data_IF_140597603163
#
_entry.id   IF_140597603163
#
_cell.length_a   1.000
_cell.length_b   1.000
_cell.length_c   1.000
_cell.angle_alpha   90.00
_cell.angle_beta   90.00
_cell.angle_gamma   90.00
#
_symmetry.space_group_name_H-M   'P 1'
#
loop_
_entity.id
_entity.type
_entity.pdbx_description
1 polymer ?
#
# COMPACT_ATOMS: atom_id res chain seq x y z
N UNK A 1 30.94 -14.31 3.78
CA UNK A 1 30.78 -12.71 4.41
C UNK A 1 31.21 -11.60 2.78
N UNK A 2 31.67 -12.65 1.90
CA UNK A 2 31.93 -11.57 0.67
C UNK A 2 31.05 -11.39 -0.14
N UNK A 3 30.06 -12.34 0.24
CA UNK A 3 28.64 -12.08 -0.91
C UNK A 3 27.95 -11.52 0.00
N UNK A 4 27.47 -11.29 1.25
CA UNK A 4 26.46 -10.10 2.01
C UNK A 4 27.28 -8.61 1.57
N UNK A 5 28.68 -8.28 1.67
CA UNK A 5 29.22 -7.56 1.18
C UNK A 5 29.18 -6.68 0.30
N UNK A 6 29.07 -7.64 -0.62
CA UNK A 6 28.66 -7.70 -2.64
C UNK A 6 26.87 -7.34 -2.54
N UNK A 7 26.14 -7.73 -1.78
CA UNK A 7 24.43 -7.32 -1.86
C UNK A 7 24.22 -6.11 -1.15
N UNK A 8 25.30 -5.58 -0.17
CA UNK A 8 24.92 -4.95 0.52
C UNK A 8 25.27 -3.59 -0.52
N UNK A 9 26.28 -3.52 -1.05
CA UNK A 9 26.78 -2.27 -2.31
C UNK A 9 25.89 -2.55 -3.51
N UNK A 10 25.17 -3.61 -3.83
CA UNK A 10 24.21 -3.70 -4.96
C UNK A 10 22.75 -3.16 -4.49
N UNK A 11 22.60 -3.21 -3.17
CA UNK A 11 21.33 -2.01 -2.30
C UNK A 11 21.43 -1.08 -3.03
N UNK A 12 22.83 -0.50 -2.42
CA UNK A 12 23.04 0.74 -2.08
C UNK A 12 23.11 1.42 -3.65
N UNK A 13 23.53 0.85 -4.70
CA UNK A 13 23.37 1.51 -5.63
C UNK A 13 21.99 1.30 -6.69
N UNK A 14 21.32 0.53 -6.30
CA UNK A 14 19.79 0.35 -6.33
C UNK A 14 19.05 1.29 -6.26
N UNK A 15 19.41 1.97 -4.80
CA UNK A 15 18.54 3.22 -4.13
C UNK A 15 19.03 4.45 -4.68
N UNK A 16 20.21 4.31 -5.10
CA UNK A 16 20.80 5.70 -6.19
C UNK A 16 20.46 5.62 -7.28
N UNK A 17 19.92 4.55 -7.89
CA UNK A 17 19.77 4.65 -9.34
C UNK A 17 18.06 4.71 -9.34
N UNK A 18 17.26 4.66 -7.96
CA UNK A 18 15.54 4.88 -7.80
C UNK A 18 15.44 6.20 -7.11
N UNK A 19 16.73 6.59 -6.56
CA UNK A 19 16.72 8.14 -6.44
C UNK A 19 16.90 9.34 -7.41
N UNK A 20 17.63 8.62 -8.39
CA UNK A 20 18.33 9.04 -9.60
C UNK A 20 17.08 9.23 -11.32
N UNK A 21 16.24 7.82 -10.78
CA UNK A 21 15.09 7.66 -11.62
C UNK A 21 13.95 8.63 -10.95
N UNK A 22 13.83 8.89 -9.31
CA UNK A 22 12.63 9.70 -8.88
C UNK A 22 13.12 11.39 -9.75
N UNK A 23 13.88 11.76 -9.50
CA UNK A 23 14.63 12.98 -10.06
C UNK A 23 14.24 13.56 -11.54
N UNK A 24 14.42 12.35 -12.47
CA UNK A 24 14.18 12.30 -13.80
C UNK A 24 12.93 12.53 -14.18
N UNK A 25 11.96 11.67 -13.06
CA UNK A 25 10.69 12.13 -12.93
C UNK A 25 9.97 12.93 -13.05
N UNK A 26 10.45 14.01 -12.37
CA UNK A 26 9.91 15.04 -11.83
C UNK A 26 10.01 16.00 -12.72
N UNK A 27 11.54 16.29 -13.60
CA UNK A 27 11.84 17.15 -14.28
C UNK A 27 11.32 16.63 -15.83
N UNK A 28 10.63 15.37 -15.94
CA UNK A 28 9.71 15.55 -17.17
C UNK A 28 7.96 15.82 -16.83
N UNK A 29 7.94 15.84 -15.60
CA UNK A 29 6.62 16.28 -15.24
C UNK A 29 6.69 17.78 -15.32
N UNK A 30 7.77 18.49 -14.86
CA UNK A 30 8.09 19.72 -15.52
C UNK A 30 7.99 20.55 -16.53
N UNK A 31 8.92 19.67 -17.23
CA UNK A 31 8.64 19.93 -18.58
C UNK A 31 7.70 19.81 -19.47
N UNK A 32 6.55 18.65 -18.87
CA UNK A 32 5.29 19.05 -19.57
C UNK A 32 4.31 19.51 -19.30
N UNK A 33 4.62 20.35 -18.14
CA UNK A 33 3.55 21.35 -17.39
C UNK A 33 3.78 22.46 -18.76
N UNK A 34 5.56 22.79 -18.51
CA UNK A 34 5.69 23.41 -19.60
C UNK A 34 5.30 23.79 -21.20
N UNK A 35 5.09 22.76 -21.57
CA UNK A 35 5.09 22.66 -22.90
C UNK A 35 3.45 23.00 -23.79
N UNK A 36 2.63 22.76 -22.44
CA UNK A 36 1.04 23.01 -22.14
C UNK A 36 0.89 24.45 -21.98
N UNK A 37 1.43 25.10 -21.45
CA UNK A 37 2.03 26.76 -21.35
C UNK A 37 2.40 27.31 -22.39
N UNK A 38 3.27 26.61 -23.57
CA UNK A 38 3.68 27.00 -25.17
C UNK A 38 2.67 27.30 -25.89
N UNK A 39 1.20 26.44 -25.67
CA UNK A 39 0.44 26.06 -26.68
C UNK A 39 -0.39 27.16 -26.64
N UNK A 40 -0.65 27.53 -25.98
CA UNK A 40 -1.65 28.51 -25.87
C UNK A 40 -1.70 29.82 -25.75
N UNK A 41 -0.38 30.41 -27.49
CA UNK A 41 -0.13 32.04 -27.40
C UNK A 41 -1.09 33.00 -26.89
N UNK A 42 -0.48 33.33 -26.03
CA UNK A 42 -0.60 34.96 -25.44
C UNK A 42 0.60 35.72 -24.89
N UNK A 43 0.16 36.92 -25.44
CA UNK A 43 1.45 38.20 -25.55
C UNK A 43 2.24 38.24 -24.27
N UNK A 44 3.36 38.90 -24.25
CA UNK A 44 4.51 38.65 -23.68
C UNK A 44 4.31 39.54 -22.15
N UNK A 45 3.06 40.44 -22.32
CA UNK A 45 3.42 41.05 -21.40
C UNK A 45 2.37 41.11 -20.32
N UNK A 46 1.80 40.03 -20.26
CA UNK A 46 1.02 39.16 -19.26
C UNK A 46 2.07 37.83 -18.37
N UNK A 47 3.04 37.87 -18.91
CA UNK A 47 3.86 36.88 -18.48
C UNK A 47 4.68 37.00 -17.01
N UNK A 48 4.39 38.51 -17.16
CA UNK A 48 4.74 39.50 -15.73
C UNK A 48 4.30 38.98 -14.27
N UNK A 49 3.12 38.83 -14.91
CA UNK A 49 1.57 38.90 -13.96
C UNK A 49 1.32 37.61 -13.53
N UNK A 50 1.50 36.74 -14.26
CA UNK A 50 0.95 34.92 -14.48
C UNK A 50 2.64 34.64 -13.46
N UNK A 51 3.57 35.13 -13.76
CA UNK A 51 4.65 34.12 -12.92
C UNK A 51 4.58 35.07 -11.81
N UNK A 52 3.77 35.86 -11.40
CA UNK A 52 3.59 36.48 -9.97
C UNK A 52 2.89 35.84 -8.85
N UNK A 53 1.86 35.60 -9.68
CA UNK A 53 0.72 34.63 -9.38
C UNK A 53 0.81 32.96 -9.27
N UNK A 54 1.73 32.39 -10.22
CA UNK A 54 2.29 31.37 -10.01
C UNK A 54 3.17 30.91 -8.97
N UNK A 55 4.35 32.07 -8.71
CA UNK A 55 5.20 31.70 -7.87
C UNK A 55 5.04 32.27 -6.13
N UNK A 56 3.26 32.09 -5.92
CA UNK A 56 2.87 32.13 -4.63
C UNK A 56 2.16 30.85 -4.55
N UNK A 57 2.32 29.93 -4.82
CA UNK A 57 1.86 28.59 -3.99
C UNK A 57 2.76 28.51 -2.66
N UNK A 58 2.27 28.32 -1.48
CA UNK A 58 2.96 28.27 -0.43
C UNK A 58 3.79 26.91 -0.15
N UNK A 59 4.85 26.63 0.14
CA UNK A 59 5.66 25.74 0.44
C UNK A 59 5.33 24.72 -0.54
N UNK A 60 6.73 23.70 -0.58
CA UNK A 60 7.35 22.95 -1.72
C UNK A 60 6.28 21.64 -0.51
N UNK A 61 5.10 21.49 -0.83
CA UNK A 61 4.18 21.00 0.02
C UNK A 61 4.38 19.28 0.19
N UNK A 62 4.73 18.88 1.59
CA UNK A 62 6.01 17.72 1.51
C UNK A 62 3.86 16.93 1.99
N UNK A 63 3.21 16.11 1.01
CA UNK A 63 2.16 15.53 1.39
C UNK A 63 2.50 14.29 1.85
N UNK A 64 1.83 13.98 3.10
CA UNK A 64 1.21 13.02 4.10
C UNK A 64 0.97 11.81 3.63
N UNK A 65 0.39 11.51 2.88
CA UNK A 65 -0.61 10.75 2.02
C UNK A 65 -1.22 11.11 0.41
N UNK A 66 -1.55 10.27 0.32
CA UNK A 66 -2.42 10.47 -1.26
C UNK A 66 -3.19 11.43 -1.38
N UNK A 67 -4.18 11.20 0.32
CA UNK A 67 -5.19 12.52 0.37
C UNK A 67 -4.77 13.75 0.35
N UNK A 68 -3.49 14.26 0.84
CA UNK A 68 -2.89 15.71 0.81
C UNK A 68 -2.72 15.89 -1.06
N UNK A 69 -1.68 14.67 -1.44
CA UNK A 69 -1.41 15.21 -2.90
C UNK A 69 -2.50 15.47 -3.82
N UNK A 70 -3.85 14.93 -3.61
CA UNK A 70 -5.31 15.27 -4.23
C UNK A 70 -5.49 16.58 -4.24
N UNK A 71 -5.94 17.04 -2.75
CA UNK A 71 -6.03 18.27 -2.00
C UNK A 71 -5.27 19.27 -2.70
N UNK A 72 -3.76 19.34 -2.71
CA UNK A 72 -3.38 19.82 -4.10
C UNK A 72 -4.02 19.65 -5.38
N UNK A 73 -4.53 19.52 -5.95
CA UNK A 73 -5.65 19.16 -7.40
C UNK A 73 -4.89 18.36 -8.60
N UNK A 74 -3.85 17.57 -7.66
CA UNK A 74 -3.92 16.05 -8.61
C UNK A 74 -4.39 15.20 -8.34
N UNK A 75 -5.32 14.65 -9.98
CA UNK A 75 -6.80 14.07 -9.87
C UNK A 75 -5.79 12.55 -10.80
N UNK A 76 -4.96 12.43 -11.15
CA UNK A 76 -4.17 11.45 -11.85
C UNK A 76 -3.69 10.05 -11.02
N UNK A 77 -4.35 9.20 -11.26
CA UNK A 77 -3.47 7.96 -10.62
C UNK A 77 -2.29 7.81 -11.03
N UNK A 78 -1.05 7.33 -9.88
CA UNK A 78 -0.25 7.29 -10.45
C UNK A 78 1.13 6.92 -9.36
N UNK A 79 2.31 6.90 -9.67
CA UNK A 79 3.13 6.94 -8.37
C UNK A 79 3.57 8.17 -7.90
N UNK A 80 3.39 8.60 -7.04
CA UNK A 80 3.75 10.09 -5.81
C UNK A 80 4.60 9.70 -4.60
N UNK A 81 5.87 10.78 -4.57
CA UNK A 81 6.39 10.97 -3.33
C UNK A 81 5.48 11.28 -1.75
N UNK A 82 5.54 10.70 -0.84
CA UNK A 82 4.79 11.12 0.69
C UNK A 82 5.97 11.29 1.69
N UNK A 83 5.58 11.53 2.95
CA UNK A 83 6.62 12.29 3.90
C UNK A 83 5.30 12.18 4.85
N UNK A 84 5.23 11.15 5.61
CA UNK A 84 4.64 10.65 6.36
C UNK A 84 5.16 11.56 7.70
N UNK A 85 4.08 12.11 9.14
CA UNK A 85 4.92 12.90 9.95
C UNK A 85 5.96 12.23 10.67
N UNK A 86 6.34 11.11 10.95
CA UNK A 86 6.94 10.66 11.53
C UNK A 86 8.22 9.98 10.52
N UNK A 87 7.99 10.10 9.20
CA UNK A 87 9.16 9.90 8.09
C UNK A 87 9.39 10.85 7.22
N UNK A 88 10.58 11.85 7.94
CA UNK A 88 10.82 12.60 6.86
C UNK A 88 11.93 12.55 6.08
N UNK A 89 11.98 11.20 5.49
CA UNK A 89 12.75 10.97 4.00
C UNK A 89 11.83 10.31 2.98
N UNK A 90 10.42 10.09 3.81
CA UNK A 90 9.41 9.58 2.73
C UNK A 90 9.69 8.47 2.01
N UNK A 91 8.86 7.89 1.14
CA UNK A 91 8.72 7.28 0.16
C UNK A 91 7.65 7.34 -1.17
N UNK A 92 7.84 6.49 -2.08
CA UNK A 92 7.13 6.62 -3.17
C UNK A 92 5.88 5.46 -3.06
N UNK A 93 4.44 6.06 -3.60
CA UNK A 93 3.16 5.15 -3.05
C UNK A 93 2.47 5.29 -4.85
N UNK A 94 1.85 4.39 -4.97
CA UNK A 94 0.81 4.13 -5.89
C UNK A 94 -0.39 4.69 -4.87
N UNK A 95 -0.99 6.27 -5.73
CA UNK A 95 -2.01 6.78 -5.57
C UNK A 95 -3.11 6.33 -6.60
N UNK A 96 -4.43 5.96 -5.61
CA UNK A 96 -5.47 5.53 -6.49
C UNK A 96 -6.80 7.34 -6.43
N UNK A 97 -6.64 7.85 -7.21
CA UNK A 97 -7.30 9.32 -7.39
C UNK A 97 -8.75 9.00 -8.24
N UNK A 98 -9.31 7.96 -8.36
CA UNK A 98 -10.43 7.51 -8.62
C UNK A 98 -11.42 6.72 -7.61
N UNK A 99 -11.12 5.94 -7.13
CA UNK A 99 -11.95 5.11 -6.29
C UNK A 99 -12.51 6.32 -5.44
N UNK A 100 -13.84 6.34 -4.89
CA UNK A 100 -15.06 7.23 -4.43
C UNK A 100 -14.33 8.33 -3.80
N UNK A 101 -13.88 8.75 -5.34
CA UNK A 101 -13.74 10.39 -5.10
C UNK A 101 -12.17 10.78 -4.75
N UNK A 102 -10.98 9.43 -4.67
CA UNK A 102 -9.89 9.53 -4.74
C UNK A 102 -8.86 9.79 -3.07
N UNK A 103 -7.66 9.84 -3.81
CA UNK A 103 -6.83 10.26 -2.34
C UNK A 103 -6.43 8.79 -1.70
N UNK A 104 -6.76 7.26 -2.13
CA UNK A 104 -5.94 6.49 -1.51
C UNK A 104 -4.54 6.47 -2.06
N UNK A 105 -4.35 5.99 -0.79
CA UNK A 105 -2.37 5.44 -0.80
C UNK A 105 -2.26 3.42 -0.80
N UNK A 106 -2.31 3.56 -2.14
CA UNK A 106 -1.60 1.51 -2.06
C UNK A 106 -0.89 1.21 -1.34
N UNK A 107 -1.14 0.18 -0.56
CA UNK A 107 -0.35 -0.66 0.69
C UNK A 107 -0.31 -2.00 0.04
N UNK A 108 -0.61 -2.75 -0.91
CA UNK A 108 -0.63 -4.08 -1.13
C UNK A 108 -1.33 -4.11 -2.44
N UNK A 109 -0.83 -4.85 -3.18
CA UNK A 109 -1.79 -4.91 -4.68
C UNK A 109 -1.21 -6.64 -5.27
N UNK A 110 -1.96 -7.22 -5.73
CA UNK A 110 -1.68 -8.78 -6.87
C UNK A 110 -2.80 -8.69 -7.95
N UNK A 111 -2.04 -8.90 -8.91
CA UNK A 111 -3.00 -9.00 -10.54
C UNK A 111 -1.99 -10.01 -11.36
N UNK A 112 -1.54 -10.97 -11.00
CA UNK A 112 -0.62 -11.59 -12.27
C UNK A 112 0.29 -12.57 -11.95
N UNK A 113 0.66 -12.93 -10.49
CA UNK A 113 1.04 -13.66 -9.82
C UNK A 113 2.96 -13.43 -10.07
N UNK A 114 2.95 -12.08 -10.41
CA UNK A 114 4.66 -12.17 -10.95
C UNK A 114 5.67 -11.87 -9.93
N UNK A 115 5.01 -11.30 -8.67
CA UNK A 115 6.06 -11.39 -7.35
C UNK A 115 5.93 -12.24 -6.44
N UNK A 116 7.09 -13.23 -6.00
CA UNK A 116 6.71 -14.03 -4.80
C UNK A 116 6.72 -13.20 -3.41
N UNK A 117 4.98 -13.25 -3.01
CA UNK A 117 4.63 -12.95 -1.64
C UNK A 117 5.29 -13.75 -0.36
N UNK A 118 5.42 -15.24 -0.49
CA UNK A 118 5.98 -15.73 0.55
C UNK A 118 7.35 -16.02 0.95
N UNK A 119 7.04 -14.63 1.86
CA UNK A 119 9.09 -13.93 2.03
C UNK A 119 9.07 -13.90 3.92
N UNK A 120 9.96 -13.61 3.96
CA UNK A 120 10.25 -13.41 5.63
C UNK A 120 10.07 -12.04 6.31
N UNK A 121 10.07 -12.03 7.17
CA UNK A 121 10.23 -11.10 8.31
C UNK A 121 10.58 -9.23 7.54
N UNK A 122 12.16 -9.61 7.28
CA UNK A 122 12.70 -8.52 6.80
C UNK A 122 12.16 -7.80 5.85
N UNK A 123 11.34 -8.38 4.88
CA UNK A 123 10.81 -8.34 3.33
C UNK A 123 9.52 -7.68 3.80
N UNK A 124 8.69 -7.99 4.16
CA UNK A 124 7.40 -7.77 4.94
C UNK A 124 7.29 -6.47 5.95
N UNK A 125 8.42 -6.09 6.60
CA UNK A 125 9.20 -4.53 7.52
C UNK A 125 9.18 -3.78 6.63
N UNK A 126 10.34 -4.10 5.41
CA UNK A 126 10.72 -2.95 4.50
C UNK A 126 9.93 -2.77 3.07
N UNK A 127 9.06 -4.14 2.85
CA UNK A 127 8.58 -4.04 1.45
C UNK A 127 9.42 -4.50 0.28
N UNK A 128 8.46 -5.01 -0.35
CA UNK A 128 9.03 -5.61 -2.08
C UNK A 128 8.22 -5.39 -2.81
N UNK A 129 8.09 -5.66 -4.32
CA UNK A 129 7.95 -5.62 -5.40
C UNK A 129 8.23 -4.46 -5.82
N UNK A 130 7.21 -3.88 -6.77
CA UNK A 130 6.59 -2.45 -7.65
C UNK A 130 5.42 -2.06 -7.47
N UNK A 131 5.53 -0.39 -7.08
CA UNK A 131 4.47 0.33 -6.99
C UNK A 131 3.18 0.27 -7.67
N UNK A 132 4.11 0.38 -9.45
CA UNK A 132 2.49 -0.20 -10.45
C UNK A 132 2.39 -1.59 -10.84
N UNK A 133 2.97 -2.48 -10.35
CA UNK A 133 2.16 -4.07 -10.34
C UNK A 133 2.00 -4.32 -8.73
N UNK A 134 2.75 -5.65 -8.72
CA UNK A 134 2.18 -6.52 -7.67
C UNK A 134 3.42 -5.76 -6.46
N UNK A 135 2.99 -5.72 -5.20
CA UNK A 135 3.92 -5.16 -4.12
C UNK A 135 3.36 -5.14 -2.97
N UNK A 136 4.01 -4.91 -1.81
CA UNK A 136 3.77 -4.71 -0.48
C UNK A 136 4.52 -3.42 -0.26
N UNK A 137 3.74 -2.79 0.42
CA UNK A 137 4.53 -1.31 0.64
C UNK A 137 5.09 -1.34 1.96
N UNK A 138 5.41 -2.57 2.56
CA UNK A 138 5.90 -2.70 4.21
C UNK A 138 4.95 -2.55 5.35
N UNK A 139 5.80 -2.99 5.87
CA UNK A 139 5.06 -2.62 7.36
C UNK A 139 5.18 -1.32 8.08
N UNK A 140 6.36 -1.44 8.33
CA UNK A 140 7.27 -0.18 8.87
C UNK A 140 6.63 1.16 8.06
N UNK A 141 6.25 1.56 6.89
CA UNK A 141 5.51 2.62 6.39
C UNK A 141 3.85 2.80 6.34
N UNK A 142 3.94 1.76 6.64
CA UNK A 142 1.95 1.42 6.56
C UNK A 142 1.86 1.87 7.94
N UNK A 143 2.66 1.12 9.08
CA UNK A 143 2.73 1.89 10.45
C UNK A 143 2.90 3.37 10.62
N UNK A 144 4.05 4.26 9.80
CA UNK A 144 3.90 5.77 9.36
C UNK A 144 3.07 6.24 9.21
N UNK A 145 2.15 5.75 8.19
CA UNK A 145 0.95 6.34 7.50
C UNK A 145 -0.05 6.08 8.82
N UNK A 146 -0.62 5.11 9.38
CA UNK A 146 -1.21 5.10 9.93
C UNK A 146 -1.81 4.97 11.43
N UNK A 147 -0.21 5.16 11.41
CA UNK A 147 0.15 5.44 13.31
C UNK A 147 -0.52 7.04 14.05
N UNK A 148 -1.05 7.72 13.64
CA UNK A 148 -2.10 8.65 13.94
C UNK A 148 -3.58 8.62 14.28
N UNK A 149 -3.85 7.32 13.73
CA UNK A 149 -5.38 6.54 13.63
C UNK A 149 -5.75 7.38 12.45
N UNK A 150 -7.47 6.90 12.53
CA UNK A 150 -8.56 7.71 11.61
C UNK A 150 -8.77 7.44 10.19
N UNK A 151 -7.96 6.13 9.74
CA UNK A 151 -7.69 5.57 8.76
C UNK A 151 -8.61 4.74 8.11
N UNK A 152 -8.96 4.38 7.20
CA UNK A 152 -10.19 3.44 6.41
C UNK A 152 -9.33 2.79 5.73
N UNK A 153 -9.68 1.79 5.80
CA UNK A 153 -9.26 0.43 4.47
C UNK A 153 -10.37 0.33 3.57
N UNK A 154 -9.20 0.16 2.24
CA UNK A 154 -10.42 -0.49 1.10
C UNK A 154 -9.57 -1.71 0.42
N UNK A 155 -10.32 -2.79 0.41
CA UNK A 155 -9.81 -4.24 -0.54
C UNK A 155 -10.80 -4.35 -1.44
N UNK A 156 -10.28 -3.89 -2.68
CA UNK A 156 -10.82 -4.57 -4.01
C UNK A 156 -9.81 -5.26 -4.22
N UNK A 157 -11.10 -6.41 -4.66
CA UNK A 157 -11.30 -8.05 -5.33
C UNK A 157 -11.89 -8.24 -6.95
N UNK A 158 -11.06 -8.76 -7.31
CA UNK A 158 -11.64 -9.81 -8.39
C UNK A 158 -11.60 -11.19 -8.50
N UNK A 159 -12.12 -11.69 -9.59
CA UNK A 159 -12.02 -13.32 -9.69
C UNK A 159 -11.91 -13.66 -10.86
N UNK A 160 -11.96 -14.75 -11.77
CA UNK A 160 -11.38 -15.07 -12.99
C UNK A 160 -12.30 -14.93 -14.16
N UNK A 161 -13.58 -14.81 -13.42
CA UNK A 161 -14.48 -14.71 -14.17
C UNK A 161 -15.13 -13.07 -14.57
N UNK A 162 -14.32 -12.16 -13.81
CA UNK A 162 -14.59 -10.88 -13.62
C UNK A 162 -15.15 -10.35 -12.97
N UNK A 163 -16.13 -11.24 -11.86
CA UNK A 163 -16.61 -10.73 -11.01
C UNK A 163 -16.04 -10.11 -9.61
N UNK A 164 -16.36 -8.55 -9.68
CA UNK A 164 -15.87 -7.97 -8.41
C UNK A 164 -16.27 -7.52 -7.08
N UNK A 165 -15.70 -7.57 -5.99
CA UNK A 165 -16.42 -7.24 -4.95
C UNK A 165 -15.54 -6.15 -4.43
N UNK A 166 -15.98 -5.77 -2.55
CA UNK A 166 -15.11 -4.73 -2.10
C UNK A 166 -15.22 -5.31 -0.72
N UNK A 167 -14.52 -5.02 0.38
CA UNK A 167 -14.93 -4.51 1.79
C UNK A 167 -13.76 -3.15 1.96
N UNK A 168 -15.16 -2.70 2.79
CA UNK A 168 -14.22 -1.51 3.40
C UNK A 168 -14.54 -1.53 5.16
N UNK A 169 -13.39 -1.18 5.67
CA UNK A 169 -13.47 -1.24 7.12
C UNK A 169 -13.29 0.67 7.92
N UNK A 170 -14.24 1.04 8.30
CA UNK A 170 -13.85 2.74 9.06
C UNK A 170 -12.85 2.92 10.04
N UNK A 171 -12.26 1.75 10.51
CA UNK A 171 -10.80 2.17 11.70
C UNK A 171 -10.16 0.72 10.66
N UNK A 172 -8.88 0.97 10.44
CA UNK A 172 -7.78 0.68 10.41
C UNK A 172 -6.16 1.38 10.98
N UNK A 173 -5.63 0.57 11.40
CA UNK A 173 -4.31 1.26 11.65
C UNK A 173 -3.02 -0.43 12.20
N UNK A 174 -2.03 -0.02 11.91
CA UNK A 174 -0.97 -1.20 12.22
C UNK A 174 0.08 -0.25 13.29
N UNK A 175 -0.13 -1.24 14.57
CA UNK A 175 0.87 -0.86 15.55
C UNK A 175 0.50 0.76 16.64
N UNK A 176 -0.75 0.90 16.05
CA UNK A 176 -0.88 2.00 16.91
C UNK A 176 -0.62 2.47 17.99
N UNK A 177 -0.95 1.89 18.90
CA UNK A 177 -0.45 1.79 20.41
C UNK A 177 0.57 1.26 20.72
N UNK A 178 1.80 1.04 19.85
CA UNK A 178 2.75 0.33 19.63
C UNK A 178 4.43 0.79 20.25
N UNK A 179 4.64 1.15 20.92
CA UNK A 179 6.55 2.34 21.34
C UNK A 179 7.29 1.67 20.75
N UNK A 180 6.94 0.18 20.49
CA UNK A 180 8.31 -0.47 19.64
C UNK A 180 7.65 -1.34 18.74
N UNK A 181 7.22 -0.56 17.54
CA UNK A 181 6.34 -1.96 16.36
C UNK A 181 6.71 -2.51 16.08
N UNK A 182 7.62 -3.12 15.68
CA UNK A 182 8.60 -4.13 15.10
C UNK A 182 8.96 -5.50 16.61
N UNK A 183 9.40 -4.55 17.23
CA UNK A 183 8.88 -5.85 18.67
C UNK A 183 7.81 -6.28 18.69
N UNK A 184 6.57 -5.54 19.05
CA UNK A 184 5.04 -5.82 19.31
C UNK A 184 4.47 -6.67 18.20
N UNK A 185 5.26 -6.80 16.98
CA UNK A 185 4.67 -7.18 15.74
C UNK A 185 3.69 -7.11 15.10
N UNK A 186 3.75 -5.04 14.92
CA UNK A 186 3.12 -4.79 13.77
C UNK A 186 1.31 -5.25 14.04
N UNK A 187 1.01 -5.13 15.53
CA UNK A 187 -0.61 -5.49 15.36
C UNK A 187 -1.54 -4.41 14.77
N UNK A 188 -2.83 -5.70 14.52
CA UNK A 188 -3.45 -5.37 12.94
C UNK A 188 -5.15 -4.46 14.39
N UNK A 189 -5.22 -3.51 14.02
CA UNK A 189 -6.61 -2.71 14.53
C UNK A 189 -7.67 -2.71 13.13
N UNK A 190 -8.96 -3.33 13.10
CA UNK A 190 -9.86 -2.96 12.03
C UNK A 190 -11.09 -3.08 13.11
N UNK A 191 -12.20 -2.60 12.06
CA UNK A 191 -12.87 -2.58 13.14
C UNK A 191 -14.73 -2.20 11.66
N UNK A 192 -15.21 -2.24 11.80
CA UNK A 192 -17.03 -1.29 11.54
C UNK A 192 -16.94 -2.03 10.11
N UNK A 193 -16.68 -3.27 9.70
CA UNK A 193 -16.53 -3.72 8.10
C UNK A 193 -18.38 -3.17 7.21
N UNK A 194 -17.78 -2.93 6.17
CA UNK A 194 -19.52 -2.42 5.03
C UNK A 194 -18.51 -3.17 3.89
N UNK A 195 -19.54 -3.64 2.74
CA UNK A 195 -18.68 -4.02 1.57
C UNK A 195 -19.82 -4.84 0.74
N UNK A 196 -19.36 -5.78 -0.09
CA UNK A 196 -20.16 -6.84 -1.03
C UNK A 196 -19.24 -7.81 -1.16
N UNK A 197 -18.06 -8.13 0.13
CA UNK A 197 -17.01 -9.13 -0.31
C UNK A 197 -17.19 -10.14 0.78
N UNK A 198 -18.20 -9.36 1.68
CA UNK A 198 -18.61 -10.11 3.11
C UNK A 198 -17.03 -9.62 4.12
N UNK A 199 -17.22 -9.92 5.19
CA UNK A 199 -16.09 -9.98 6.39
C UNK A 199 -15.38 -11.21 6.34
N UNK A 200 -13.60 -10.72 5.93
CA UNK A 200 -13.09 -11.50 6.07
C UNK A 200 -11.69 -11.36 7.20
N UNK A 201 -11.81 -9.86 7.32
CA UNK A 201 -10.62 -9.22 8.42
C UNK A 201 -11.13 -8.95 9.97
N UNK A 202 -11.77 -8.75 10.49
CA UNK A 202 -12.56 -8.04 11.91
C UNK A 202 -11.75 -9.39 12.95
N UNK A 203 -12.04 -10.76 12.46
CA UNK A 203 -11.53 -12.06 12.92
C UNK A 203 -10.12 -11.79 13.54
N UNK A 204 -9.17 -11.63 12.65
CA UNK A 204 -7.89 -10.68 12.80
C UNK A 204 -7.21 -9.26 13.78
N UNK A 205 -8.32 -9.11 13.82
CA UNK A 205 -7.97 -7.50 14.80
C UNK A 205 -7.41 -7.82 15.92
N UNK A 206 -6.23 -6.88 16.55
CA UNK A 206 -5.78 -7.68 17.39
C UNK A 206 -4.39 -8.55 17.20
N UNK A 207 -4.48 -9.35 16.34
CA UNK A 207 -3.57 -10.11 15.84
C UNK A 207 -1.89 -9.13 15.60
N UNK A 208 -1.18 -10.64 15.77
CA UNK A 208 0.20 -9.89 15.43
C UNK A 208 1.13 -10.16 13.81
N UNK A 209 1.51 -9.41 13.26
CA UNK A 209 1.98 -9.94 11.73
C UNK A 209 2.52 -11.20 12.15
N UNK A 210 2.56 -12.65 11.19
CA UNK A 210 3.32 -13.80 10.94
C UNK A 210 4.18 -13.99 9.93
N UNK A 211 5.11 -14.26 9.89
CA UNK A 211 5.93 -14.60 8.90
C UNK A 211 6.64 -15.88 8.79
N UNK A 212 6.87 -16.94 7.51
CA UNK A 212 7.33 -17.89 7.78
C UNK A 212 8.86 -18.26 8.51
N UNK A 213 9.37 -17.08 8.95
CA UNK A 213 10.48 -17.18 10.02
C UNK A 213 10.47 -16.38 11.16
N UNK A 214 9.17 -15.80 11.20
CA UNK A 214 8.65 -15.01 12.65
C UNK A 214 7.05 -15.33 12.87
N UNK A 215 7.06 -16.09 13.86
CA UNK A 215 5.76 -16.88 14.15
C UNK A 215 5.57 -16.18 15.36
N UNK A 216 4.49 -15.41 15.33
CA UNK A 216 3.44 -14.56 16.23
C UNK A 216 1.93 -15.20 16.25
N UNK A 217 1.46 -15.99 15.69
CA UNK A 217 0.29 -16.12 15.49
C UNK A 217 -0.22 -16.51 16.80
N UNK A 218 -1.58 -17.49 16.95
CA UNK A 218 -2.00 -18.28 18.41
C UNK A 218 -2.27 -20.39 18.21
N UNK A 219 -1.51 -20.20 16.41
CA UNK A 219 -1.65 -21.80 16.78
C UNK A 219 -0.47 -22.63 17.03
N UNK A 220 -0.78 -23.82 17.49
CA UNK A 220 0.87 -24.92 17.11
C UNK A 220 1.50 -24.81 16.46
N UNK A 221 1.26 -24.20 15.19
CA UNK A 221 2.03 -24.38 13.75
C UNK A 221 2.33 -23.18 13.50
N UNK A 222 3.01 -22.91 12.39
CA UNK A 222 3.16 -21.65 11.90
C UNK A 222 2.42 -21.29 10.60
N UNK A 223 1.45 -20.71 10.59
CA UNK A 223 0.31 -20.74 10.24
C UNK A 223 1.14 -19.36 8.65
N UNK A 224 1.70 -18.70 8.48
CA UNK A 224 2.40 -18.43 7.44
C UNK A 224 3.06 -19.40 6.15
N UNK A 225 3.69 -20.15 7.29
CA UNK A 225 4.38 -21.43 6.68
C UNK A 225 3.29 -22.67 6.17
N UNK A 226 2.45 -22.72 6.60
CA UNK A 226 1.23 -23.46 6.57
C UNK A 226 0.68 -23.18 5.04
N UNK A 227 0.17 -22.11 5.15
CA UNK A 227 -1.02 -21.65 4.23
C UNK A 227 0.21 -20.12 3.62
N UNK A 228 1.18 -20.31 3.25
CA UNK A 228 2.09 -19.95 1.92
C UNK A 228 1.95 -18.50 2.03
N UNK A 229 1.59 -17.58 2.89
CA UNK A 229 1.67 -16.21 3.13
C UNK A 229 2.48 -15.45 4.30
N UNK A 230 2.04 -14.43 4.27
CA UNK A 230 1.92 -13.84 5.58
C UNK A 230 1.10 -12.74 5.92
N UNK A 231 0.46 -13.24 7.26
CA UNK A 231 -0.79 -12.31 7.53
C UNK A 231 -1.09 -11.93 9.43
N UNK A 232 -1.95 -10.99 9.05
CA UNK A 232 -1.99 -11.39 10.96
C UNK A 232 -2.89 -12.21 11.32
N UNK A 233 -2.25 -13.70 11.31
CA UNK A 233 -2.65 -14.83 11.41
C UNK A 233 -3.03 -14.93 12.97
N UNK A 234 -4.49 -15.60 12.78
CA UNK A 234 -4.81 -16.28 14.37
C UNK A 234 -4.80 -17.55 14.87
N UNK A 235 -5.35 -18.38 14.11
CA UNK A 235 -5.65 -19.67 14.33
C UNK A 235 -6.39 -20.60 13.30
N UNK A 236 -6.32 -20.46 11.92
CA UNK A 236 -4.84 -19.31 11.29
C UNK A 236 -5.84 -18.16 10.45
N UNK A 237 -6.27 -18.61 9.70
CA UNK A 237 -7.33 -17.11 8.90
C UNK A 237 -8.93 -17.35 8.46
N UNK A 238 -9.13 -16.33 8.53
CA UNK A 238 -10.55 -15.70 7.17
C UNK A 238 -10.40 -15.08 5.59
N UNK A 239 -9.17 -14.43 5.84
CA UNK A 239 -8.68 -14.07 4.72
C UNK A 239 -6.90 -14.42 4.76
N UNK A 240 -6.35 -14.37 3.35
CA UNK A 240 -4.51 -14.61 2.88
C UNK A 240 -4.61 -14.21 1.40
N UNK A 241 -4.29 -12.53 1.24
CA UNK A 241 -4.44 -11.80 0.39
C UNK A 241 -2.70 -11.76 0.03
N UNK A 242 -2.05 -12.30 0.78
CA UNK A 242 -0.41 -12.32 0.28
C UNK A 242 -0.45 -13.89 0.42
N UNK A 243 -1.36 -14.65 -0.01
CA UNK A 243 -0.84 -16.53 -0.14
C UNK A 243 -0.52 -16.53 -1.76
N UNK A 244 -0.29 -18.08 -1.71
CA UNK A 244 0.04 -17.77 -3.49
C UNK A 244 -0.55 -17.86 -4.28
N UNK A 245 -0.29 -17.30 -5.75
CA UNK A 245 -1.08 -16.68 -6.48
C UNK A 245 -1.65 -18.17 -7.48
N UNK A 246 -2.46 -18.77 -6.95
CA UNK A 246 -3.35 -20.52 -7.85
C UNK A 246 -4.30 -20.16 -9.14
N UNK A 247 -4.57 -18.86 -9.27
CA UNK A 247 -5.22 -18.74 -10.10
C UNK A 247 -6.66 -19.18 -10.37
N UNK A 248 -7.53 -18.74 -9.65
CA UNK A 248 -8.97 -19.69 -9.22
C UNK A 248 -8.94 -20.98 -8.38
N UNK A 249 -9.95 -21.52 -8.95
CA UNK A 249 -9.96 -22.59 -8.44
C UNK A 249 -8.71 -23.54 -8.25
N UNK A 250 -8.37 -24.36 -6.68
CA UNK A 250 -7.59 -24.94 -6.40
C UNK A 250 -7.52 -26.42 -5.73
N UNK A 251 -6.58 -27.06 -5.44
CA UNK A 251 -7.12 -28.53 -4.89
C UNK A 251 -6.54 -28.36 -3.68
N UNK A 252 -5.86 -27.63 -2.85
CA UNK A 252 -4.99 -26.98 -1.40
C UNK A 252 -5.99 -26.33 -1.02
N UNK A 253 -5.65 -26.58 0.23
CA UNK A 253 -6.72 -25.60 1.52
C UNK A 253 -6.04 -24.25 2.17
N UNK A 254 -6.83 -23.36 1.49
CA UNK A 254 -6.68 -22.40 1.64
C UNK A 254 -5.24 -21.58 1.79
N UNK A 255 -4.16 -21.95 1.22
CA UNK A 255 -2.75 -21.29 0.94
C UNK A 255 -3.15 -20.33 -0.36
N UNK A 256 -4.01 -20.10 -1.29
CA UNK A 256 -4.04 -19.05 -2.17
C UNK A 256 -4.55 -17.65 -1.71
N UNK A 257 -4.39 -16.37 -2.66
CA UNK A 257 -4.88 -15.49 -2.39
C UNK A 257 -6.19 -15.60 -2.33
N UNK A 258 -6.71 -15.98 -0.84
CA UNK A 258 -8.06 -16.27 -0.40
C UNK A 258 -9.05 -15.10 0.41
N UNK A 259 -10.14 -14.71 0.01
CA UNK A 259 -11.17 -14.09 0.89
C UNK A 259 -12.30 -14.85 1.30
N UNK A 260 -12.63 -15.56 2.25
CA UNK A 260 -13.07 -16.65 2.19
C UNK A 260 -14.34 -16.70 2.23
N UNK A 261 -15.15 -15.20 2.78
CA UNK A 261 -16.82 -14.66 2.62
C UNK A 261 -17.17 -14.49 1.39
N UNK A 262 -16.14 -14.47 0.55
CA UNK A 262 -16.35 -14.05 -0.86
C UNK A 262 -16.26 -15.43 -1.93
N UNK A 263 -14.99 -15.79 -2.00
CA UNK A 263 -14.86 -16.90 -2.66
C UNK A 263 -14.91 -18.20 -2.33
N UNK A 264 -14.33 -18.72 -0.77
CA UNK A 264 -14.26 -19.56 -0.12
C UNK A 264 -12.64 -19.41 0.40
N UNK A 265 -12.27 -21.32 0.60
CA UNK A 265 -11.22 -21.30 1.22
C UNK A 265 -10.62 -21.91 -0.15
N UNK A 266 -10.47 -22.58 -1.25
CA UNK A 266 -10.17 -23.14 -2.41
C UNK A 266 -10.12 -22.62 -3.38
N UNK A 267 -10.32 -20.99 -3.48
CA UNK A 267 -10.36 -20.34 -4.91
C UNK A 267 -9.42 -19.08 -4.53
N UNK A 268 -8.21 -19.24 -5.30
CA UNK A 268 -7.33 -17.89 -5.32
C UNK A 268 -7.97 -16.97 -6.13
N UNK A 269 -7.98 -15.70 -5.51
CA UNK A 269 -8.23 -14.18 -6.46
C UNK A 269 -6.96 -14.13 -7.57
N UNK A 270 -7.95 -13.07 -8.48
CA UNK A 270 -7.36 -12.91 -9.68
C UNK A 270 -6.37 -11.51 -9.27
N UNK A 271 -7.64 -10.57 -9.11
CA UNK A 271 -7.07 -9.10 -8.30
C UNK A 271 -7.31 -9.02 -6.77
N UNK A 272 -6.19 -8.36 -6.15
CA UNK A 272 -6.50 -7.97 -5.32
C UNK A 272 -5.82 -6.44 -4.76
N UNK A 273 -6.49 -5.43 -4.42
CA UNK A 273 -5.65 -4.21 -3.91
C UNK A 273 -5.96 -3.46 -2.49
N UNK A 274 -5.28 -3.32 -1.83
CA UNK A 274 -5.43 -3.21 -0.46
C UNK A 274 -5.15 -1.27 -0.52
N UNK A 275 -5.99 -0.57 0.03
CA UNK A 275 -5.23 0.96 -0.12
C UNK A 275 -6.47 1.84 1.38
N UNK A 276 -5.59 2.52 1.68
CA UNK A 276 -5.81 3.34 2.71
C UNK A 276 -5.89 4.94 2.26
N UNK A 277 -6.86 5.54 3.79
CA UNK A 277 -6.97 6.97 3.43
C UNK A 277 -7.91 7.97 4.64
N UNK A 278 -7.04 8.63 4.81
CA UNK A 278 -7.89 9.61 6.52
C UNK A 278 -9.11 9.60 6.03
N UNK A 279 -9.69 9.01 7.04
CA UNK A 279 -11.58 9.66 7.65
C UNK A 279 -11.53 11.17 7.59
N UNK A 280 -12.00 12.15 7.20
CA UNK A 280 -12.07 13.21 7.02
C UNK A 280 -13.05 13.29 8.02
N UNK A 281 -13.68 12.71 8.66
CA UNK A 281 -14.52 12.98 9.89
C UNK A 281 -13.69 13.53 10.87
N UNK A 282 -13.53 14.70 11.66
CA UNK A 282 -13.06 14.93 12.52
C UNK A 282 -14.08 14.59 13.97
N UNK A 283 -12.96 13.90 14.59
CA UNK A 283 -13.64 13.65 15.95
C UNK A 283 -14.97 14.73 16.32
N UNK A 284 -16.02 14.18 16.89
CA UNK A 284 -16.79 14.73 17.18
C UNK A 284 -17.06 14.48 18.38
#
# INVERSE_FOLDING_TARGET
DSLKRGQGVLNQRLDGLQSEQSQIIQVRHLMTQLRHLSYRGHSTTNIKLHLFTVCLSPSADRPRDCSDVMAAGVSQDGVYSVFPTHDPDGFMVYCDMTTEGGGWTVIQRREDGSVNFFRGWEAYRDGFGKTTGEHWLGLQRIYSLTRSGGHVLRIDMADFDNATAFARYAVFSVGRNSVNPEEDGYPLTVDQYSGTAGDSLLKHSGMQFTTKDRDQDQSENNCAAYYQGAWWYRNCHTSNLNGQYLRGSHASYADGVEWSSWTGWQYSLRFTEMKIRPNTKPDS
#
